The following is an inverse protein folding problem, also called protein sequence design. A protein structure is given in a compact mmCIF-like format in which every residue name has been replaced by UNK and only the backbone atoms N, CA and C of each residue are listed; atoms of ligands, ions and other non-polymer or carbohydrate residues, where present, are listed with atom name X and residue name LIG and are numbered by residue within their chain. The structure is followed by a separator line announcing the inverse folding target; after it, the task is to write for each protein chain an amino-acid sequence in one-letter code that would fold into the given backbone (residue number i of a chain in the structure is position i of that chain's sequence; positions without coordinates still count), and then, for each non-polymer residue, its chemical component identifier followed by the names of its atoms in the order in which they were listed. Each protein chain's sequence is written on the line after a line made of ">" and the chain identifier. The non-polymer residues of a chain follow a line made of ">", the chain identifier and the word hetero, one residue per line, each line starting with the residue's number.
data_IF_100159877476
#
_entry.id   IF_100159877476
#
_cell.length_a   1.000
_cell.length_b   1.000
_cell.length_c   1.000
_cell.angle_alpha   90.00
_cell.angle_beta   90.00
_cell.angle_gamma   90.00
#
_symmetry.space_group_name_H-M   'P 1'
#
loop_
_entity.id
_entity.type
_entity.pdbx_description
1 polymer ?
#
# COMPACT_ATOMS: atom_id res chain seq x y z
N UNK A 1 -13.03 -0.75 13.26
CA UNK A 1 -12.50 0.38 13.96
C UNK A 1 -12.64 1.56 14.06
N UNK A 2 -12.53 2.54 14.90
CA UNK A 2 -12.36 3.66 14.83
C UNK A 2 -11.75 4.57 13.67
N UNK A 3 -11.85 5.96 13.54
CA UNK A 3 -11.33 6.29 12.01
C UNK A 3 -9.56 6.39 12.30
N UNK A 4 -9.04 6.07 11.20
CA UNK A 4 -7.73 5.98 11.19
C UNK A 4 -7.21 6.24 9.56
N UNK A 5 -5.75 7.20 9.61
CA UNK A 5 -5.24 7.16 8.99
C UNK A 5 -3.77 6.40 8.68
N UNK A 6 -3.82 5.84 7.70
CA UNK A 6 -2.49 4.10 7.52
C UNK A 6 -1.97 5.10 6.81
N UNK A 7 -0.52 4.67 7.00
CA UNK A 7 0.78 4.88 6.01
C UNK A 7 1.12 3.60 5.72
N UNK A 8 0.78 3.22 3.98
CA UNK A 8 1.66 2.26 4.18
C UNK A 8 3.10 2.29 3.39
N UNK A 9 4.14 2.04 3.62
CA UNK A 9 5.68 1.99 3.05
C UNK A 9 5.98 0.58 2.13
N UNK A 10 6.25 0.99 1.30
CA UNK A 10 6.69 -0.06 0.47
C UNK A 10 7.73 0.48 -0.05
N UNK A 11 9.00 -1.06 -0.16
CA UNK A 11 10.71 -0.76 -0.46
C UNK A 11 10.55 -1.59 -1.24
N UNK A 12 10.61 -0.54 -2.52
CA UNK A 12 11.16 -0.49 -3.90
C UNK A 12 12.46 -0.75 -4.63
N UNK A 13 13.89 -0.59 -3.54
CA UNK A 13 15.42 -1.35 -3.53
C UNK A 13 15.24 -2.33 -4.50
N UNK A 14 16.88 -2.52 -4.68
CA UNK A 14 17.37 -3.38 -5.38
C UNK A 14 17.45 -4.93 -5.18
N UNK A 15 16.95 -5.05 -3.71
CA UNK A 15 16.77 -6.30 -3.14
C UNK A 15 15.70 -6.89 -3.35
N UNK A 16 14.62 -5.62 -3.54
CA UNK A 16 12.92 -6.28 -3.93
C UNK A 16 12.86 -7.01 -5.13
N UNK A 17 14.13 -7.06 -5.92
CA UNK A 17 13.71 -7.82 -7.20
C UNK A 17 13.78 -9.80 -7.13
N UNK A 18 13.93 -9.91 -5.51
CA UNK A 18 14.55 -11.29 -5.69
C UNK A 18 13.32 -12.59 -5.45
N UNK A 19 13.86 -13.35 -5.88
CA UNK A 19 12.70 -13.90 -6.41
C UNK A 19 12.01 -15.30 -5.01
N UNK A 20 12.68 -14.96 -3.94
CA UNK A 20 12.71 -15.64 -3.07
C UNK A 20 10.73 -15.75 -2.24
N UNK A 21 10.63 -14.89 -3.00
CA UNK A 21 9.04 -15.00 -2.88
C UNK A 21 8.15 -15.00 -4.63
N UNK A 22 7.50 -16.25 -4.66
CA UNK A 22 6.68 -16.43 -5.94
C UNK A 22 5.58 -15.02 -6.35
N UNK A 23 5.70 -14.38 -7.52
CA UNK A 23 6.39 -14.72 -8.73
C UNK A 23 7.62 -13.88 -8.25
N UNK A 24 7.56 -12.48 -8.26
CA UNK A 24 8.81 -11.78 -7.04
C UNK A 24 8.50 -11.27 -5.92
N UNK A 25 9.78 -11.11 -4.78
CA UNK A 25 9.48 -10.23 -3.89
C UNK A 25 8.34 -8.73 -4.26
N UNK A 26 8.81 -7.98 -5.04
CA UNK A 26 7.99 -7.25 -5.60
C UNK A 26 6.35 -7.14 -5.95
N UNK A 27 6.32 -8.14 -6.51
CA UNK A 27 4.95 -8.56 -6.73
C UNK A 27 3.73 -8.98 -5.26
N UNK A 28 4.77 -9.87 -4.79
CA UNK A 28 4.19 -10.39 -3.55
C UNK A 28 3.81 -9.02 -2.47
N UNK A 29 4.35 -7.91 -2.47
CA UNK A 29 4.39 -6.73 -2.20
C UNK A 29 3.21 -5.92 -2.48
N UNK A 30 2.66 -5.93 -3.71
CA UNK A 30 1.85 -5.41 -4.16
C UNK A 30 0.37 -6.05 -3.97
N UNK A 31 0.64 -7.07 -3.62
CA UNK A 31 -0.83 -8.07 -3.41
C UNK A 31 -1.10 -7.76 -1.39
N UNK A 32 -0.02 -7.87 -1.60
CA UNK A 32 0.16 -7.39 0.40
C UNK A 32 -0.54 -6.02 0.64
N UNK A 33 -0.01 -5.25 -0.10
CA UNK A 33 -0.57 -3.57 -0.10
C UNK A 33 -2.02 -3.88 -0.19
N UNK A 34 -2.61 -4.32 -1.61
CA UNK A 34 -4.09 -4.44 -1.84
C UNK A 34 -4.84 -4.86 -0.63
N UNK A 35 -4.37 -6.27 -0.08
CA UNK A 35 -5.20 -6.80 1.32
C UNK A 35 -5.20 -5.65 2.74
N UNK A 36 -3.84 -5.46 2.55
CA UNK A 36 -4.08 -4.50 3.58
C UNK A 36 -5.12 -3.19 3.65
N UNK A 37 -5.32 -2.44 2.59
CA UNK A 37 -5.93 -1.49 1.64
C UNK A 37 -7.26 -1.73 2.07
N UNK A 38 -7.50 -2.92 1.55
CA UNK A 38 -9.06 -3.80 1.67
C UNK A 38 -9.28 -3.90 3.10
N UNK A 39 -8.46 -4.73 3.81
CA UNK A 39 -8.91 -4.92 5.57
C UNK A 39 -9.06 -3.95 5.69
N UNK A 40 -8.19 -2.29 5.97
CA UNK A 40 -8.93 -1.20 6.56
C UNK A 40 -9.82 -0.51 5.87
N UNK A 41 -10.31 -0.61 4.35
CA UNK A 41 -11.12 0.17 4.34
C UNK A 41 -12.90 -0.95 4.85
N UNK A 42 -12.55 -2.39 4.88
CA UNK A 42 -13.60 -2.86 5.11
C UNK A 42 -13.65 -2.71 6.68
N UNK A 43 -12.90 -2.24 7.44
CA UNK A 43 -12.91 -1.94 8.77
C UNK A 43 -13.50 -0.54 9.31
N UNK A 44 -13.49 0.20 8.73
CA UNK A 44 -14.08 1.56 8.24
C UNK A 44 -14.28 2.19 7.00
N UNK A 45 -15.22 2.81 6.47
CA UNK A 45 -15.01 3.07 5.05
C UNK A 45 -14.56 4.53 4.55
N UNK A 46 -14.42 5.14 5.68
CA UNK A 46 -13.62 6.55 5.79
C UNK A 46 -12.39 6.73 6.02
N UNK A 47 -12.02 5.64 6.21
CA UNK A 47 -10.08 5.38 6.39
C UNK A 47 -9.94 5.73 5.21
N UNK A 48 -8.66 6.66 6.16
CA UNK A 48 -7.50 7.18 5.02
C UNK A 48 -6.36 6.08 4.94
N UNK A 49 -5.78 5.71 3.36
CA UNK A 49 -4.69 5.35 3.60
C UNK A 49 -3.65 5.99 2.32
N UNK A 50 -2.55 5.93 2.73
CA UNK A 50 -1.59 6.58 1.72
C UNK A 50 -0.56 5.67 1.50
N UNK A 51 -0.07 5.76 0.10
CA UNK A 51 1.11 4.72 -0.22
C UNK A 51 2.54 5.54 -0.67
N UNK A 52 3.78 5.18 0.04
CA UNK A 52 4.91 6.00 -0.41
C UNK A 52 5.62 4.93 -0.87
N UNK A 53 6.93 4.86 -1.36
CA UNK A 53 7.97 4.32 -2.11
C UNK A 53 9.12 4.68 -1.16
N UNK A 54 10.03 4.34 -0.52
CA UNK A 54 11.14 4.48 0.07
C UNK A 54 12.60 3.97 -0.22
N UNK A 55 12.85 3.62 -1.25
CA UNK A 55 14.19 3.80 -1.75
C UNK A 55 14.44 4.68 -2.79
N UNK A 56 15.39 5.03 -2.84
CA UNK A 56 16.03 5.75 -3.74
C UNK A 56 16.18 7.32 -2.84
N UNK A 57 16.86 8.44 -3.89
CA UNK A 57 16.74 10.10 -3.66
C UNK A 57 15.39 10.45 -3.73
N UNK A 58 14.52 9.94 -4.47
CA UNK A 58 12.99 10.62 -4.41
C UNK A 58 12.01 9.49 -3.48
N UNK A 59 11.29 10.10 -3.01
CA UNK A 59 10.11 9.57 -2.46
C UNK A 59 9.12 9.42 -2.90
N UNK A 60 8.37 9.01 -3.48
CA UNK A 60 7.25 8.57 -4.35
C UNK A 60 6.11 8.76 -3.30
N UNK A 61 4.81 9.56 -3.28
CA UNK A 61 4.01 9.13 -2.78
C UNK A 61 2.76 9.82 -3.51
N UNK A 62 1.61 8.25 -2.93
CA UNK A 62 0.39 8.27 -3.83
C UNK A 62 -0.52 8.60 -2.58
N UNK A 63 -1.54 9.15 -2.23
CA UNK A 63 -2.57 9.83 -1.94
C UNK A 63 -3.47 8.33 -2.29
N UNK A 64 -3.65 7.25 -1.32
CA UNK A 64 -4.53 6.41 -2.25
C UNK A 64 -6.49 6.70 -1.53
N UNK A 65 -6.53 7.83 -1.35
CA UNK A 65 -8.17 8.46 -1.17
C UNK A 65 -9.22 7.57 -1.63
N UNK A 66 -9.83 7.25 -1.07
CA UNK A 66 -11.32 6.27 -1.10
C UNK A 66 -11.62 7.55 -1.85
N UNK A 67 -11.68 7.57 -3.31
CA UNK A 67 -12.63 7.88 -3.80
C UNK A 67 -13.26 7.30 -5.33
N UNK A 68 -14.29 6.24 -4.23
CA UNK A 68 -15.71 5.99 -5.12
C UNK A 68 -16.81 5.67 -3.82
N UNK A 69 -17.66 6.62 -3.71
CA UNK A 69 -19.05 6.52 -3.48
C UNK A 69 -19.80 7.53 -3.42
N UNK A 70 -19.64 7.89 -4.84
CA UNK A 70 -20.85 8.63 -5.58
C UNK A 70 -22.13 7.89 -5.35
N UNK A 71 -23.19 8.91 -4.51
CA UNK A 71 -24.28 8.24 -4.67
C UNK A 71 -25.14 8.04 -6.17
#
# INVERSE_FOLDING_TARGET
>A
MPLEATMILIDNSEYMRNGDYQPTRFEAQQDAVTTVFQTKTDSNPENLAGLMTVAGKGYAFAMLSIQNKRF
#
